data_IF_389324655422
#
_entry.id   IF_389324655422
#
_cell.length_a   1.000
_cell.length_b   1.000
_cell.length_c   1.000
_cell.angle_alpha   90.00
_cell.angle_beta   90.00
_cell.angle_gamma   90.00
#
_symmetry.space_group_name_H-M   'P 1'
#
loop_
_entity.id
_entity.type
_entity.pdbx_description
1 polymer ?
#
# COMPACT_ATOMS: atom_id res chain seq x y z
N UNK A 1 -12.98 6.87 -8.71
CA UNK A 1 -11.19 7.24 -8.10
C UNK A 1 -11.30 8.32 -8.38
N UNK A 2 -9.74 8.37 -8.35
CA UNK A 2 -8.70 9.97 -8.49
C UNK A 2 -8.73 10.16 -9.51
N UNK A 3 -9.18 9.29 -10.85
CA UNK A 3 -9.22 9.56 -11.99
C UNK A 3 -10.63 8.87 -13.09
N UNK A 4 -11.18 9.87 -13.64
CA UNK A 4 -12.47 9.56 -14.64
C UNK A 4 -11.78 8.20 -15.53
N UNK A 5 -12.99 7.31 -15.29
CA UNK A 5 -12.93 6.10 -16.22
C UNK A 5 -13.64 6.11 -17.68
N UNK A 6 -13.67 6.48 -18.57
CA UNK A 6 -13.73 7.00 -19.81
C UNK A 6 -14.67 5.90 -20.31
N UNK A 7 -14.92 4.24 -20.40
CA UNK A 7 -15.09 3.32 -20.89
C UNK A 7 -14.96 2.08 -19.59
N UNK A 8 -15.29 1.10 -19.90
CA UNK A 8 -15.25 0.18 -19.14
C UNK A 8 -15.66 -0.33 -17.75
N UNK A 9 -15.43 -1.40 -16.91
CA UNK A 9 -16.13 -1.33 -15.67
C UNK A 9 -14.83 -2.19 -14.73
N UNK A 10 -14.91 -1.62 -13.92
CA UNK A 10 -14.10 -1.91 -12.42
C UNK A 10 -14.87 -2.05 -11.57
N UNK A 11 -14.51 -4.06 -10.91
CA UNK A 11 -15.55 -4.51 -10.00
C UNK A 11 -14.60 -5.17 -8.86
N UNK A 12 -14.83 -4.61 -7.72
CA UNK A 12 -13.98 -5.22 -6.29
C UNK A 12 -15.02 -5.67 -5.19
N UNK A 13 -14.41 -6.76 -5.07
CA UNK A 13 -15.55 -7.72 -3.99
C UNK A 13 -17.12 -7.23 -4.63
N UNK A 14 -17.39 -7.61 -5.26
CA UNK A 14 -18.68 -7.51 -6.30
C UNK A 14 -19.53 -6.30 -6.43
N UNK A 15 -18.91 -5.33 -5.77
CA UNK A 15 -19.33 -3.56 -6.40
C UNK A 15 -18.57 -3.14 -7.40
N UNK A 16 -19.72 -2.23 -8.23
CA UNK A 16 -18.66 -1.12 -9.21
C UNK A 16 -18.23 -0.27 -8.81
N UNK A 17 -16.90 -0.09 -8.67
CA UNK A 17 -16.48 1.23 -7.67
C UNK A 17 -15.92 2.34 -9.16
N UNK A 18 -15.69 2.23 -10.47
CA UNK A 18 -15.46 3.15 -11.47
C UNK A 18 -16.15 4.85 -11.44
N UNK A 19 -17.00 4.84 -10.48
CA UNK A 19 -17.82 5.62 -10.49
C UNK A 19 -17.96 6.33 -8.99
N UNK A 20 -17.14 5.31 -7.78
CA UNK A 20 -17.24 5.40 -6.66
C UNK A 20 -16.41 7.01 -6.64
N UNK A 21 -16.40 7.49 -5.63
CA UNK A 21 -15.49 8.64 -4.78
C UNK A 21 -14.35 7.91 -3.94
N UNK A 22 -12.81 8.51 -4.42
CA UNK A 22 -11.84 7.87 -3.73
C UNK A 22 -12.27 7.45 -2.01
N UNK A 23 -13.31 8.33 -0.72
CA UNK A 23 -13.38 7.87 -0.04
C UNK A 23 -14.17 6.72 0.23
N UNK A 24 -15.50 6.54 -0.79
CA UNK A 24 -15.94 5.25 -1.14
C UNK A 24 -15.17 4.10 -0.99
N UNK A 25 -14.27 3.98 -1.94
CA UNK A 25 -13.58 3.19 -2.81
C UNK A 25 -12.44 2.59 -1.07
N UNK A 26 -11.66 3.70 -0.61
CA UNK A 26 -10.84 3.17 0.57
C UNK A 26 -12.06 2.46 1.78
N UNK A 27 -12.95 3.23 1.68
CA UNK A 27 -14.44 2.26 2.49
C UNK A 27 -14.24 0.39 2.24
N UNK A 28 -14.17 0.80 1.26
CA UNK A 28 -14.40 -0.78 0.80
C UNK A 28 -12.88 -2.13 1.02
N UNK A 29 -12.23 -0.92 1.24
CA UNK A 29 -10.92 -1.97 1.86
C UNK A 29 -9.88 -1.93 0.74
N UNK A 30 -9.31 -0.96 -0.05
CA UNK A 30 -8.78 -0.74 -0.93
C UNK A 30 -7.50 0.26 -0.37
N UNK A 31 -6.63 -0.21 -0.18
CA UNK A 31 -5.48 0.84 0.98
C UNK A 31 -4.77 0.97 -0.75
N UNK A 32 -4.38 2.77 -0.73
CA UNK A 32 -2.80 2.75 -1.97
C UNK A 32 -2.09 3.94 -1.15
N UNK A 33 -0.91 3.50 -1.71
CA UNK A 33 0.43 3.70 -1.17
C UNK A 33 1.17 4.81 -2.70
N UNK A 34 1.04 5.50 -2.64
CA UNK A 34 1.04 6.40 -3.72
C UNK A 34 2.78 6.82 -4.15
N UNK A 35 3.55 6.87 -5.03
CA UNK A 35 4.60 7.13 -5.50
C UNK A 35 4.83 8.55 -4.64
N UNK A 36 6.43 8.71 -3.68
CA UNK A 36 6.55 9.67 -3.18
C UNK A 36 6.03 9.41 -1.91
N UNK A 37 5.71 8.58 -1.07
CA UNK A 37 5.30 7.77 0.09
C UNK A 37 3.71 9.23 1.05
N UNK A 38 3.92 10.13 0.57
CA UNK A 38 2.50 11.24 0.49
C UNK A 38 2.34 11.45 2.44
N UNK A 39 3.48 11.22 3.44
CA UNK A 39 3.02 11.15 4.78
C UNK A 39 2.67 12.73 5.02
N UNK A 40 1.93 12.75 5.86
CA UNK A 40 1.83 14.38 6.97
C UNK A 40 3.66 14.42 7.22
N UNK A 41 4.41 15.49 7.18
CA UNK A 41 5.41 15.86 7.47
C UNK A 41 5.29 15.81 8.71
N UNK A 42 4.72 16.83 8.98
CA UNK A 42 4.65 17.60 10.20
C UNK A 42 4.27 16.96 11.76
N UNK A 43 3.26 15.63 11.24
CA UNK A 43 2.77 14.97 12.24
C UNK A 43 3.76 13.63 12.78
N UNK A 44 3.42 13.21 14.13
CA UNK A 44 4.21 12.01 14.06
C UNK A 44 3.80 10.90 13.27
N UNK A 45 4.56 9.33 13.13
CA UNK A 45 4.33 8.20 12.80
C UNK A 45 3.07 7.77 13.77
N UNK A 46 2.83 8.01 14.72
CA UNK A 46 1.31 7.34 15.21
C UNK A 46 0.08 8.52 14.56
N UNK A 47 0.27 10.06 14.39
CA UNK A 47 -0.87 10.31 14.21
C UNK A 47 -1.04 10.20 12.75
N UNK A 48 0.30 9.36 12.19
CA UNK A 48 -0.02 9.15 10.74
C UNK A 48 -0.92 7.88 10.75
N UNK A 49 -0.34 7.13 11.33
CA UNK A 49 -1.09 5.92 11.73
C UNK A 49 -2.68 5.76 11.93
N UNK A 50 -3.15 6.87 13.00
CA UNK A 50 -4.48 6.89 13.41
C UNK A 50 -5.02 7.55 12.23
N UNK A 51 -4.89 8.39 10.88
CA UNK A 51 -5.67 9.09 10.39
C UNK A 51 -5.97 8.03 9.25
N UNK A 52 -5.04 7.06 8.80
CA UNK A 52 -5.38 5.44 8.45
C UNK A 52 -6.04 4.41 8.82
N UNK A 53 -6.49 4.64 9.99
CA UNK A 53 -7.28 3.73 10.89
C UNK A 53 -8.82 4.97 10.60
N UNK A 54 -9.00 6.04 10.53
CA UNK A 54 -10.00 6.37 10.65
C UNK A 54 -11.29 6.21 9.54
N UNK A 55 -10.24 6.03 8.49
CA UNK A 55 -11.17 5.68 7.45
C UNK A 55 -11.54 4.21 7.07
N UNK A 56 -11.55 3.30 7.66
CA UNK A 56 -11.79 1.76 7.32
C UNK A 56 -12.41 1.02 8.56
N UNK A 57 -12.99 1.92 9.45
CA UNK A 57 -14.11 0.96 10.34
C UNK A 57 -14.90 -0.11 9.65
N UNK A 58 -14.55 -1.07 9.55
CA UNK A 58 -15.62 -2.08 8.91
C UNK A 58 -15.40 -3.09 10.11
N UNK A 59 -16.69 -4.48 9.79
CA UNK A 59 -16.72 -5.42 10.99
C UNK A 59 -16.46 -6.65 9.89
N UNK A 60 -16.30 -6.34 9.28
CA UNK A 60 -15.92 -7.85 8.07
C UNK A 60 -14.95 -8.15 7.48
N UNK A 61 -13.60 -8.96 8.51
CA UNK A 61 -12.77 -9.31 8.04
C UNK A 61 -11.30 -9.30 8.61
N UNK A 62 -10.33 -9.50 8.94
CA UNK A 62 -9.27 -9.05 9.27
C UNK A 62 -8.90 -8.06 9.43
N UNK A 63 -8.86 -7.88 10.64
CA UNK A 63 -8.74 -6.06 10.63
C UNK A 63 -6.89 -5.86 11.49
N UNK A 64 -6.73 -5.02 10.59
CA UNK A 64 -4.85 -4.96 10.56
C UNK A 64 -4.92 -3.18 11.88
N UNK A 65 -4.74 -4.24 12.70
CA UNK A 65 -4.09 -3.48 13.99
C UNK A 65 -2.94 -2.61 14.03
N UNK A 66 -2.94 -1.19 14.73
CA UNK A 66 -1.43 -1.07 14.69
C UNK A 66 -0.25 -2.10 15.93
N UNK A 67 -0.95 -2.46 16.20
CA UNK A 67 0.18 -3.80 16.82
C UNK A 67 0.46 -5.06 15.91
N UNK A 68 -0.22 -5.29 15.18
CA UNK A 68 -0.18 -6.01 13.80
C UNK A 68 0.69 -5.50 12.95
N UNK A 69 0.61 -4.41 12.36
CA UNK A 69 1.60 -3.16 11.75
C UNK A 69 2.94 -3.33 12.16
N UNK A 70 3.02 -2.89 13.58
CA UNK A 70 4.34 -3.44 14.46
C UNK A 70 4.86 -4.43 14.51
N UNK A 71 4.48 -5.43 14.28
CA UNK A 71 4.83 -6.76 13.99
C UNK A 71 5.31 -7.43 12.73
N UNK A 72 4.42 -6.71 11.76
CA UNK A 72 5.04 -6.69 10.85
C UNK A 72 6.30 -5.77 9.95
N UNK A 73 6.17 -4.82 10.94
CA UNK A 73 7.59 -2.92 10.69
C UNK A 73 7.80 -3.09 11.94
N UNK A 74 8.71 -3.67 12.63
CA UNK A 74 8.98 -3.26 14.32
C UNK A 74 9.51 -1.94 14.01
N UNK A 75 10.35 -1.87 13.02
CA UNK A 75 11.12 -0.21 12.99
C UNK A 75 10.29 0.93 13.41
N UNK A 76 8.87 0.94 13.12
CA UNK A 76 7.79 1.94 13.21
C UNK A 76 7.44 2.16 14.27
N UNK A 77 7.62 0.79 15.37
CA UNK A 77 7.22 0.99 16.77
C UNK A 77 8.52 1.88 17.00
N UNK A 78 9.43 1.67 16.74
CA UNK A 78 10.71 2.48 17.66
C UNK A 78 10.60 4.00 17.28
N UNK A 79 9.67 4.50 16.60
CA UNK A 79 9.97 5.68 15.68
C UNK A 79 8.50 6.47 15.87
N UNK A 80 7.65 5.63 16.58
CA UNK A 80 6.08 5.79 16.95
C UNK A 80 6.16 7.05 17.03
N UNK A 81 6.81 7.85 17.89
CA UNK A 81 6.59 9.74 18.51
C UNK A 81 7.50 10.69 17.73
N UNK A 82 8.35 10.05 16.45
CA UNK A 82 9.06 10.56 15.50
C UNK A 82 8.11 11.53 14.87
N UNK A 83 8.37 12.54 14.25
CA UNK A 83 8.03 13.45 13.43
C UNK A 83 7.80 12.74 11.56
N UNK A 84 7.49 12.51 10.77
CA UNK A 84 7.27 12.04 9.89
C UNK A 84 8.67 12.97 8.81
N UNK A 85 8.75 13.65 9.26
CA UNK A 85 9.84 14.34 8.30
C UNK A 85 11.46 14.28 8.44
N UNK A 86 11.27 13.95 9.80
CA UNK A 86 12.56 13.89 10.53
C UNK A 86 13.30 12.10 10.37
N UNK A 87 12.21 11.19 9.52
CA UNK A 87 12.52 9.88 9.26
C UNK A 87 13.63 9.86 7.83
N UNK A 88 14.10 8.61 7.75
CA UNK A 88 14.69 7.93 6.34
C UNK A 88 14.20 8.27 5.56
N UNK A 89 14.21 8.07 4.20
CA UNK A 89 13.88 7.54 3.15
C UNK A 89 12.66 5.92 3.02
N UNK A 90 13.65 4.82 3.75
CA UNK A 90 12.96 4.15 3.75
C UNK A 90 11.72 3.66 5.39
N UNK A 91 12.37 4.29 6.14
CA UNK A 91 11.59 4.29 7.34
C UNK A 91 9.98 5.55 6.85
N UNK A 92 10.31 6.45 6.34
CA UNK A 92 9.08 6.77 5.59
C UNK A 92 8.12 6.09 4.69
N UNK A 93 8.50 5.31 4.29
CA UNK A 93 8.00 4.33 2.60
C UNK A 93 7.59 3.41 3.73
N UNK A 94 7.77 2.87 4.77
CA UNK A 94 7.18 1.63 5.70
C UNK A 94 6.37 2.39 6.30
N UNK A 95 6.33 3.56 6.74
CA UNK A 95 5.09 4.26 7.35
C UNK A 95 4.00 5.03 6.35
N UNK A 96 4.66 4.73 5.20
CA UNK A 96 3.06 4.85 3.83
C UNK A 96 2.80 3.95 3.84
N UNK A 97 3.41 2.72 3.83
CA UNK A 97 2.62 1.15 3.70
C UNK A 97 1.41 1.05 5.43
N UNK A 98 2.38 1.05 6.36
CA UNK A 98 1.69 0.77 7.48
C UNK A 98 0.57 1.39 7.53
N UNK A 99 0.83 2.97 7.23
CA UNK A 99 -0.81 3.86 6.94
C UNK A 99 -2.04 3.62 6.16
N UNK A 100 -1.31 2.77 5.03
CA UNK A 100 -2.37 2.18 3.96
C UNK A 100 -2.93 0.87 4.45
N UNK A 101 -2.43 0.07 5.44
CA UNK A 101 -2.62 -1.38 6.15
C UNK A 101 -3.37 -1.08 6.68
N UNK A 102 -3.20 -0.06 8.14
CA UNK A 102 -3.93 -0.12 9.27
C UNK A 102 -5.30 0.16 8.81
N UNK A 103 -6.93 -0.59 9.69
CA UNK A 103 -7.78 -0.93 9.11
C UNK A 103 -8.03 -2.08 8.60
N UNK A 104 -9.36 -2.19 7.94
CA UNK A 104 -9.94 -3.10 6.95
C UNK A 104 -9.42 -3.36 5.58
N UNK A 105 -8.40 -3.64 5.28
CA UNK A 105 -8.03 -4.01 3.91
C UNK A 105 -7.84 -5.01 3.43
N UNK A 106 -8.22 -5.16 2.29
CA UNK A 106 -8.35 -6.33 1.03
C UNK A 106 -7.48 -7.12 0.38
N UNK A 107 -6.90 -5.17 -0.24
CA UNK A 107 -6.15 -5.13 -1.87
C UNK A 107 -5.18 -3.67 -1.07
N UNK A 108 -4.21 -3.81 -1.58
CA UNK A 108 -3.11 -2.33 -1.35
C UNK A 108 -2.63 -2.53 -2.44
N UNK A 109 -2.72 -1.22 -2.75
CA UNK A 109 -2.54 -0.55 -4.28
C UNK A 109 -0.77 0.19 -4.07
N UNK A 110 -0.01 0.13 -4.70
CA UNK A 110 1.96 0.16 -4.05
C UNK A 110 2.10 0.77 -5.58
N UNK A 111 2.14 2.18 -5.82
CA UNK A 111 2.99 2.67 -7.01
C UNK A 111 4.66 3.04 -6.21
N UNK A 112 5.51 2.33 -7.18
CA UNK A 112 6.87 2.18 -7.11
C UNK A 112 7.35 2.69 -5.47
N UNK A 113 6.75 1.54 -4.77
CA UNK A 113 7.38 1.58 -3.88
C UNK A 113 8.89 1.16 -3.11
N UNK A 114 9.93 0.69 -3.95
CA UNK A 114 11.13 0.65 -3.54
C UNK A 114 12.15 1.79 -4.15
N UNK A 115 11.11 3.04 -4.94
CA UNK A 115 11.91 3.71 -5.54
C UNK A 115 12.79 5.03 -4.35
N UNK A 116 14.05 5.07 -4.91
CA UNK A 116 15.26 6.21 -4.02
C UNK A 116 15.22 5.40 -2.72
N UNK A 117 15.37 3.79 -2.61
CA UNK A 117 16.02 3.69 -1.13
C UNK A 117 17.25 2.50 -1.10
N UNK A 118 18.00 2.21 -0.25
CA UNK A 118 18.85 1.53 -0.02
C UNK A 118 18.78 0.24 -0.38
N UNK A 119 20.01 -0.55 -0.59
CA UNK A 119 19.73 -1.93 -0.70
C UNK A 119 19.22 -2.37 0.45
N UNK A 120 19.54 -2.11 1.81
CA UNK A 120 19.21 -2.90 3.17
C UNK A 120 17.76 -2.45 3.31
N UNK A 121 17.51 -1.41 3.06
CA UNK A 121 16.14 -0.80 3.41
C UNK A 121 14.78 -1.49 1.93
N UNK A 122 15.59 -2.08 0.69
CA UNK A 122 14.91 -2.91 -0.17
C UNK A 122 14.74 -4.50 0.69
N UNK A 123 15.79 -5.00 1.24
CA UNK A 123 15.24 -6.02 1.23
C UNK A 123 14.54 -6.14 2.58
N UNK A 124 14.46 -5.67 3.49
CA UNK A 124 13.69 -5.15 4.57
C UNK A 124 12.21 -5.03 4.28
N UNK A 125 11.94 -3.90 3.58
CA UNK A 125 11.28 -3.68 2.65
C UNK A 125 10.26 -4.89 1.83
N UNK A 126 10.99 -5.23 1.20
CA UNK A 126 10.66 -6.88 0.53
C UNK A 126 10.08 -8.05 1.15
N UNK A 127 11.05 -8.00 2.60
CA UNK A 127 10.48 -9.19 3.66
C UNK A 127 9.30 -9.19 3.95
N UNK A 128 8.97 -7.61 4.19
CA UNK A 128 7.51 -7.23 5.08
C UNK A 128 6.83 -6.93 3.64
N UNK A 129 6.97 -6.89 2.91
CA UNK A 129 5.73 -7.32 1.50
C UNK A 129 5.09 -8.83 1.15
N UNK A 130 6.43 -9.78 1.00
CA UNK A 130 6.44 -10.92 1.30
C UNK A 130 5.54 -11.72 2.30
N UNK A 131 5.59 -11.01 3.32
CA UNK A 131 4.81 -12.06 4.54
C UNK A 131 3.35 -11.29 4.52
N UNK A 132 3.50 -10.35 3.97
CA UNK A 132 2.34 -9.50 3.51
C UNK A 132 1.24 -9.89 2.48
N UNK A 133 1.55 -10.75 1.68
CA UNK A 133 0.88 -11.29 0.20
C UNK A 133 0.15 -12.75 1.28
N UNK A 134 0.18 -12.83 1.87
CA UNK A 134 -0.39 -14.37 2.57
C UNK A 134 -2.01 -14.07 3.06
N UNK A 135 -2.32 -12.58 3.49
CA UNK A 135 -3.14 -11.69 3.99
C UNK A 135 -4.03 -11.06 3.29
N UNK A 136 -3.05 -10.33 2.56
CA UNK A 136 -3.59 -8.98 2.08
C UNK A 136 -3.08 -8.91 0.47
N UNK A 137 -4.60 -9.46 -0.78
CA UNK A 137 -4.05 -9.24 -2.06
C UNK A 137 -3.33 -8.08 -1.76
N UNK A 138 -2.07 -7.94 -3.18
CA UNK A 138 -0.82 -6.91 -3.15
C UNK A 138 -1.01 -6.65 -4.76
N UNK A 139 -0.90 -5.54 -5.15
CA UNK A 139 -1.04 -5.10 -6.43
C UNK A 139 0.23 -3.75 -6.71
N UNK A 140 1.24 -4.39 -7.32
CA UNK A 140 2.71 -3.32 -7.06
C UNK A 140 3.03 -2.96 -8.95
N UNK A 141 2.98 -1.47 -8.90
CA UNK A 141 3.12 -1.13 -9.93
C UNK A 141 4.95 -0.90 -10.04
N UNK A 142 5.97 -0.92 -10.53
CA UNK A 142 7.34 -0.90 -10.55
C UNK A 142 7.76 -1.05 -11.96
N UNK A 143 9.27 -0.56 -12.37
CA UNK A 143 9.95 -0.81 -13.39
C UNK A 143 11.29 -1.58 -13.04
N UNK A 144 11.37 -1.75 -11.90
CA UNK A 144 12.47 -2.88 -11.37
C UNK A 144 12.35 -4.39 -11.58
N UNK A 145 11.99 -4.88 -12.22
CA UNK A 145 11.99 -6.25 -12.88
C UNK A 145 12.11 -7.37 -12.09
N UNK A 146 13.44 -7.72 -11.76
CA UNK A 146 13.51 -7.93 -10.89
C UNK A 146 12.86 -8.34 -9.25
N UNK A 147 12.94 -7.73 -8.63
CA UNK A 147 12.21 -7.25 -7.55
C UNK A 147 10.81 -7.78 -7.56
N UNK A 148 10.01 -7.30 -8.61
CA UNK A 148 8.46 -7.35 -9.02
C UNK A 148 8.06 -9.32 -9.14
N UNK A 149 8.96 -9.75 -10.07
CA UNK A 149 8.74 -10.87 -10.50
C UNK A 149 8.72 -12.00 -8.95
N UNK A 150 9.66 -12.09 -8.82
CA UNK A 150 10.07 -12.29 -7.38
C UNK A 150 8.90 -12.72 -6.00
N UNK A 151 8.14 -11.83 -6.31
CA UNK A 151 7.08 -11.48 -5.64
C UNK A 151 5.93 -11.51 -6.27
N UNK A 152 5.73 -11.39 -7.59
CA UNK A 152 4.41 -11.52 -8.15
C UNK A 152 3.86 -13.21 -8.22
N UNK A 153 2.75 -13.32 -8.24
CA UNK A 153 2.18 -14.75 -8.79
C UNK A 153 1.33 -14.24 -9.96
N UNK A 154 1.61 -13.02 -10.30
CA UNK A 154 0.73 -12.86 -11.87
C UNK A 154 1.72 -12.01 -12.04
N UNK A 155 2.03 -11.28 -13.46
CA UNK A 155 2.50 -9.97 -13.78
C UNK A 155 1.64 -9.57 -15.32
N UNK A 156 1.10 -8.28 -14.99
CA UNK A 156 0.69 -7.55 -16.18
C UNK A 156 1.63 -6.75 -16.82
N UNK A 157 2.06 -6.63 -18.21
CA UNK A 157 3.17 -5.98 -18.89
C UNK A 157 2.44 -4.62 -19.61
N UNK A 158 2.09 -3.60 -19.38
CA UNK A 158 1.40 -2.09 -20.04
C UNK A 158 2.47 -1.46 -20.85
N UNK A 159 2.01 -1.42 -22.39
CA UNK A 159 2.72 -0.95 -23.14
C UNK A 159 1.44 -0.17 -23.98
N UNK A 160 2.01 1.53 -23.85
CA UNK A 160 1.23 2.40 -24.26
C UNK A 160 -0.14 2.45 -24.04
N UNK A 161 -0.75 2.32 -22.75
CA UNK A 161 -2.10 1.99 -22.11
C UNK A 161 -2.94 0.81 -22.40
N UNK A 162 -1.81 -0.22 -23.07
CA UNK A 162 -2.43 -1.56 -23.53
C UNK A 162 -1.78 -2.81 -23.13
N UNK A 163 -2.33 -3.48 -22.16
CA UNK A 163 -1.85 -4.81 -21.70
C UNK A 163 -1.29 -5.67 -23.20
N UNK A 164 0.11 -5.68 -23.19
CA UNK A 164 0.82 -6.60 -23.89
C UNK A 164 1.10 -8.03 -23.20
N UNK A 165 0.97 -8.05 -22.33
CA UNK A 165 1.42 -9.75 -21.79
C UNK A 165 1.26 -9.64 -20.36
N UNK A 166 0.18 -11.23 -19.89
CA UNK A 166 -0.05 -11.28 -18.68
C UNK A 166 0.49 -13.23 -18.70
N UNK A 167 1.14 -13.10 -17.39
CA UNK A 167 1.90 -14.33 -17.54
C UNK A 167 2.50 -14.29 -15.51
N UNK A 168 2.64 -15.79 -15.23
CA UNK A 168 3.09 -16.26 -14.09
C UNK A 168 4.09 -15.68 -13.69
#
# INVERSE_FOLDING_TARGET
>A
GIAPVSDGRITFIGHDIQNLQPEEISRLGIGLVPQGRRLFPNLTVEENLQIGALRRQGNDGVTWTQERVFEQFPRIKERLHARADSLSGGEQQMVAIARALVGNVHLLLMDEPFDGLSPVMIEELFEGIDKLRSEVSIMIVEHQLDLVLSLADTAFVLDRGSVSHVGP
#
